data_IF_272223711520
#
_entry.id   IF_272223711520
#
_cell.length_a   1.000
_cell.length_b   1.000
_cell.length_c   1.000
_cell.angle_alpha   90.00
_cell.angle_beta   90.00
_cell.angle_gamma   90.00
#
_symmetry.space_group_name_H-M   'P 1'
#
loop_
_entity.id
_entity.type
_entity.pdbx_description
1 polymer ?
#
# COMPACT_ATOMS: atom_id res chain seq x y z
N UNK A 1 40.60 10.27 9.87
CA UNK A 1 40.26 9.17 8.82
C UNK A 1 38.74 8.25 9.28
N UNK A 2 39.05 7.96 10.41
CA UNK A 2 37.65 7.12 10.90
C UNK A 2 36.48 7.32 11.29
N UNK A 3 36.44 9.04 11.58
CA UNK A 3 35.07 9.99 11.76
C UNK A 3 34.36 9.97 10.60
N UNK A 4 35.15 10.24 10.05
CA UNK A 4 34.26 10.46 8.32
C UNK A 4 34.15 9.52 7.63
N UNK A 5 34.50 8.35 7.80
CA UNK A 5 34.14 6.83 7.37
C UNK A 5 32.54 6.66 7.87
N UNK A 6 32.79 7.07 9.44
CA UNK A 6 31.79 6.59 10.36
C UNK A 6 30.27 7.34 10.18
N UNK A 7 30.94 8.75 9.66
CA UNK A 7 29.36 9.29 9.26
C UNK A 7 29.38 9.21 7.78
N UNK A 8 29.61 8.70 6.83
CA UNK A 8 29.56 8.48 5.60
C UNK A 8 28.17 6.85 5.91
N UNK A 9 28.95 6.12 6.44
CA UNK A 9 27.91 5.00 6.52
C UNK A 9 26.82 4.99 7.58
N UNK A 10 26.61 6.13 8.41
CA UNK A 10 25.33 6.34 8.68
C UNK A 10 24.42 7.07 8.04
N UNK A 11 25.24 7.99 7.05
CA UNK A 11 24.19 8.42 5.89
C UNK A 11 23.61 7.35 4.83
N UNK A 12 24.32 6.60 4.69
CA UNK A 12 24.17 5.54 3.56
C UNK A 12 23.09 4.76 4.06
N UNK A 13 23.18 4.27 5.55
CA UNK A 13 21.71 3.57 6.21
C UNK A 13 20.82 4.18 6.45
N UNK A 14 21.06 5.77 7.02
CA UNK A 14 19.82 5.62 6.90
C UNK A 14 18.85 5.92 5.85
N UNK A 15 19.82 6.70 4.86
CA UNK A 15 19.37 7.00 3.35
C UNK A 15 18.25 5.35 3.12
N UNK A 16 19.39 4.39 3.28
CA UNK A 16 18.50 2.79 2.51
C UNK A 16 17.18 2.68 3.51
N UNK A 17 17.19 2.99 4.61
CA UNK A 17 16.40 2.69 5.12
C UNK A 17 15.32 3.50 4.93
N UNK A 18 15.25 4.57 4.94
CA UNK A 18 14.15 5.87 4.60
C UNK A 18 13.74 5.00 2.87
N UNK A 19 14.79 4.65 2.34
CA UNK A 19 14.33 4.91 0.39
C UNK A 19 13.49 3.16 0.86
N UNK A 20 13.63 2.15 1.55
CA UNK A 20 13.20 0.98 1.91
C UNK A 20 11.70 1.34 2.44
N UNK A 21 11.80 2.20 3.38
CA UNK A 21 10.33 2.23 4.18
C UNK A 21 9.61 3.03 2.87
N UNK A 22 10.12 3.72 2.32
CA UNK A 22 8.90 4.76 0.90
C UNK A 22 8.27 3.44 -0.33
N UNK A 23 9.83 2.57 -0.44
CA UNK A 23 9.10 1.74 -1.33
C UNK A 23 7.84 1.04 -0.79
N UNK A 24 8.13 0.10 0.32
CA UNK A 24 7.05 -0.28 1.37
C UNK A 24 5.65 0.22 1.41
N UNK A 25 5.57 1.69 1.65
CA UNK A 25 4.09 2.00 1.91
C UNK A 25 3.83 2.74 0.46
N UNK A 26 4.47 3.04 -0.82
CA UNK A 26 4.16 3.56 -2.22
C UNK A 26 3.64 2.15 -2.72
N UNK A 27 4.21 1.06 -2.76
CA UNK A 27 4.11 -0.39 -3.14
C UNK A 27 3.14 -1.10 -2.26
N UNK A 28 2.74 -0.52 -1.31
CA UNK A 28 1.72 -1.22 -0.10
C UNK A 28 0.31 -1.57 -0.95
N UNK A 29 -0.36 -1.45 -2.03
CA UNK A 29 -1.12 -2.23 -2.51
C UNK A 29 -0.95 -3.27 -3.55
N UNK A 30 0.69 -3.07 -3.73
CA UNK A 30 0.94 -4.09 -5.00
C UNK A 30 0.81 -5.34 -3.67
N UNK A 31 1.91 -4.85 -2.69
CA UNK A 31 2.74 -6.37 -2.01
C UNK A 31 1.26 -6.82 -1.37
N UNK A 32 0.04 -6.06 -1.32
CA UNK A 32 -1.24 -6.75 -0.42
C UNK A 32 -1.88 -7.20 -1.57
N UNK A 33 -2.11 -7.42 -3.20
CA UNK A 33 -2.50 -7.64 -4.26
C UNK A 33 -2.15 -8.47 -4.42
N UNK A 34 -0.43 -8.91 -4.39
CA UNK A 34 0.01 -10.08 -4.99
C UNK A 34 1.06 -10.63 -4.33
N UNK A 35 1.02 -10.22 -2.68
CA UNK A 35 1.59 -11.14 -1.82
C UNK A 35 0.40 -12.05 -0.67
N UNK A 36 0.86 -13.26 -0.57
CA UNK A 36 -0.33 -13.89 0.26
C UNK A 36 0.60 -14.67 0.98
N UNK A 37 0.39 -15.64 2.21
CA UNK A 37 1.25 -15.86 3.19
C UNK A 37 2.05 -15.41 4.07
N UNK A 38 3.10 -15.90 4.30
CA UNK A 38 4.14 -15.68 4.83
C UNK A 38 5.03 -14.36 4.01
N UNK A 39 5.58 -14.09 2.88
CA UNK A 39 6.15 -13.08 2.23
C UNK A 39 4.88 -12.10 2.65
N UNK A 40 3.62 -11.88 2.69
CA UNK A 40 2.82 -10.59 2.83
C UNK A 40 2.88 -10.22 4.14
N UNK A 41 3.08 -11.27 5.21
CA UNK A 41 2.81 -11.21 6.55
C UNK A 41 4.74 -10.20 6.85
N UNK A 42 5.58 -10.94 6.17
CA UNK A 42 7.01 -9.89 6.37
C UNK A 42 7.31 -9.03 5.93
N UNK A 43 6.36 -8.96 4.92
CA UNK A 43 6.84 -7.06 3.99
C UNK A 43 6.00 -6.40 4.78
N UNK A 44 4.53 -6.90 4.68
CA UNK A 44 3.88 -5.80 6.06
C UNK A 44 4.17 -5.05 6.93
N UNK A 45 4.86 -6.29 7.88
CA UNK A 45 5.61 -6.31 9.03
C UNK A 45 6.83 -5.20 8.97
N UNK A 46 7.55 -5.40 8.34
CA UNK A 46 8.85 -4.52 7.93
C UNK A 46 8.23 -3.08 7.84
N UNK A 47 7.18 -2.35 7.63
CA UNK A 47 6.58 -1.09 7.81
C UNK A 47 6.59 -0.32 8.85
N UNK A 48 5.53 -0.94 9.79
CA UNK A 48 6.16 -0.51 11.60
C UNK A 48 7.48 -0.37 11.89
N UNK A 49 8.32 -1.38 11.73
CA UNK A 49 9.88 -1.86 11.87
C UNK A 49 10.79 -0.49 11.43
N UNK A 50 10.16 -0.31 9.89
CA UNK A 50 11.51 0.67 9.80
C UNK A 50 10.73 2.25 10.04
N UNK A 51 9.80 2.04 10.20
CA UNK A 51 8.99 3.40 10.93
C UNK A 51 9.41 3.74 12.30
N UNK A 52 9.05 2.51 13.20
CA UNK A 52 10.08 3.01 14.54
C UNK A 52 11.31 3.29 14.52
N UNK A 53 12.16 2.62 13.98
CA UNK A 53 13.43 2.78 13.11
C UNK A 53 14.08 3.94 13.14
N UNK A 54 13.29 4.77 11.87
CA UNK A 54 13.02 5.92 11.22
C UNK A 54 13.03 7.02 12.31
N UNK A 55 11.94 6.82 13.73
CA UNK A 55 11.65 7.61 14.68
C UNK A 55 12.86 7.67 15.55
N UNK A 56 13.65 6.32 15.84
CA UNK A 56 14.90 5.97 16.86
C UNK A 56 15.83 7.35 16.33
N UNK A 57 15.90 7.09 15.15
CA UNK A 57 17.35 7.79 14.61
C UNK A 57 16.83 9.42 14.48
N UNK A 58 15.55 9.17 13.81
CA UNK A 58 15.59 11.20 13.70
C UNK A 58 15.53 11.58 15.64
N UNK A 59 14.96 11.23 16.31
CA UNK A 59 15.16 11.93 17.99
C UNK A 59 16.70 11.36 18.16
N UNK A 60 17.21 10.69 17.69
CA UNK A 60 18.61 10.55 18.38
C UNK A 60 19.72 11.35 17.63
N UNK A 61 19.47 11.86 15.87
CA UNK A 61 19.82 13.16 15.05
C UNK A 61 19.38 14.08 15.47
N UNK A 62 18.45 14.58 16.00
CA UNK A 62 17.80 15.98 16.71
C UNK A 62 18.61 16.30 17.90
N UNK A 63 18.99 15.16 18.94
CA UNK A 63 19.54 14.93 20.26
C UNK A 63 20.51 15.50 19.92
N UNK A 64 21.54 15.29 18.83
CA UNK A 64 22.85 15.35 18.55
C UNK A 64 23.34 16.36 17.48
N UNK A 65 22.32 17.29 17.21
CA UNK A 65 22.23 18.58 16.88
C UNK A 65 21.99 19.30 17.71
N UNK A 66 20.94 19.46 18.61
CA UNK A 66 21.04 20.32 19.71
C UNK A 66 22.02 20.23 20.63
N UNK A 67 23.09 19.88 21.05
CA UNK A 67 23.65 19.45 21.68
C UNK A 67 25.19 20.08 20.85
N UNK A 68 25.51 19.63 19.82
CA UNK A 68 26.67 20.22 19.06
C UNK A 68 26.03 21.89 18.35
N UNK A 69 25.14 22.31 18.60
CA UNK A 69 24.92 23.46 18.09
C UNK A 69 25.81 24.64 17.40
N UNK A 70 26.61 24.89 18.93
CA UNK A 70 27.94 25.55 18.67
C UNK A 70 28.63 25.36 17.39
N UNK A 71 28.73 23.75 17.25
CA UNK A 71 30.39 23.53 15.69
C UNK A 71 29.18 22.56 14.57
N UNK A 72 28.09 22.94 14.06
CA UNK A 72 26.94 22.47 13.10
C UNK A 72 27.81 21.73 12.09
N UNK A 73 28.19 21.08 11.83
CA UNK A 73 28.51 20.92 10.01
C UNK A 73 27.13 20.28 9.32
N UNK A 74 26.73 20.90 8.54
CA UNK A 74 25.74 20.38 7.49
C UNK A 74 25.42 18.88 7.50
N UNK A 75 27.16 17.89 6.91
CA UNK A 75 27.02 16.81 6.63
C UNK A 75 26.78 15.99 7.91
N UNK A 76 27.10 16.07 9.47
CA UNK A 76 26.48 16.05 10.26
C UNK A 76 24.77 15.82 10.89
N UNK A 77 24.17 17.18 10.10
CA UNK A 77 22.55 16.73 10.25
C UNK A 77 22.17 16.14 8.95
N UNK A 78 22.29 15.73 7.81
CA UNK A 78 22.24 15.08 6.93
C UNK A 78 21.21 13.89 7.02
N UNK A 79 21.76 12.91 7.89
CA UNK A 79 20.83 11.72 7.94
C UNK A 79 19.75 12.62 9.28
N UNK A 80 19.69 13.29 9.78
CA UNK A 80 18.40 13.89 10.48
C UNK A 80 17.71 14.56 9.42
N UNK A 81 17.70 15.29 8.81
CA UNK A 81 16.86 15.69 7.72
C UNK A 81 16.26 15.06 7.02
N UNK A 82 16.51 13.80 6.63
CA UNK A 82 16.55 12.99 5.79
C UNK A 82 14.97 12.33 6.47
N UNK A 83 15.52 11.88 7.48
CA UNK A 83 14.65 11.23 8.89
C UNK A 83 12.91 12.19 8.73
N UNK A 84 13.66 13.43 8.94
CA UNK A 84 12.35 14.28 9.21
C UNK A 84 11.95 14.59 7.82
N UNK A 85 12.52 14.75 6.53
CA UNK A 85 11.87 15.04 5.33
C UNK A 85 10.93 13.54 4.90
N UNK A 86 11.52 12.69 5.46
CA UNK A 86 10.52 11.50 5.49
C UNK A 86 9.21 11.01 6.33
N UNK A 87 9.21 11.36 7.48
CA UNK A 87 8.38 11.62 8.29
C UNK A 87 7.22 12.65 7.82
N UNK A 88 7.54 13.86 7.67
CA UNK A 88 7.12 14.87 6.95
C UNK A 88 6.32 14.55 5.47
N UNK A 89 6.49 13.11 4.83
CA UNK A 89 6.41 12.91 3.56
C UNK A 89 5.25 11.96 4.17
N UNK A 90 5.29 11.05 4.79
CA UNK A 90 4.17 9.93 5.38
C UNK A 90 2.94 10.44 6.00
N UNK A 91 2.82 11.80 6.87
CA UNK A 91 2.27 12.57 7.41
C UNK A 91 1.38 13.43 6.62
N UNK A 92 1.87 14.08 6.03
CA UNK A 92 1.67 15.27 5.96
C UNK A 92 1.13 15.52 3.55
N UNK A 93 1.85 15.29 3.04
CA UNK A 93 1.98 14.88 1.82
C UNK A 93 0.70 14.71 1.32
N UNK A 94 0.01 15.46 0.52
CA UNK A 94 -1.19 15.26 -0.42
C UNK A 94 -1.03 14.89 -1.35
N UNK A 95 0.38 15.16 -2.07
CA UNK A 95 0.57 13.85 -3.05
C UNK A 95 1.28 12.54 -2.56
N UNK A 96 0.71 11.80 -2.01
CA UNK A 96 1.21 10.56 -1.65
C UNK A 96 1.04 9.51 -2.49
N UNK A 97 2.10 9.19 -2.83
CA UNK A 97 2.48 8.33 -4.44
C UNK A 97 1.57 6.99 -3.73
N UNK A 98 0.79 6.36 -4.41
CA UNK A 98 0.06 5.10 -4.43
C UNK A 98 0.66 4.43 -5.66
N UNK A 99 0.67 3.52 -5.64
CA UNK A 99 0.97 2.39 -6.87
C UNK A 99 -0.18 1.85 -7.27
N UNK A 100 -1.29 2.39 -6.66
CA UNK A 100 -2.86 2.08 -7.06
C UNK A 100 -2.75 3.14 -8.52
N UNK A 101 -2.47 4.18 -8.57
CA UNK A 101 -2.31 5.72 -9.39
C UNK A 101 -1.66 4.69 -10.87
N UNK A 102 -0.45 3.74 -10.91
CA UNK A 102 -0.04 3.24 -11.82
C UNK A 102 -0.83 2.28 -12.73
N UNK A 103 -2.03 1.91 -12.18
CA UNK A 103 -3.07 0.83 -13.08
C UNK A 103 -3.97 1.89 -13.60
N UNK A 104 -5.37 1.05 -14.51
CA UNK A 104 -6.15 2.04 -15.33
C UNK A 104 -7.11 2.70 -14.63
N UNK A 105 -7.38 3.69 -14.90
CA UNK A 105 -8.68 4.22 -13.95
C UNK A 105 -9.83 2.87 -13.56
N UNK A 106 -10.72 3.50 -12.73
CA UNK A 106 -11.88 2.94 -11.81
C UNK A 106 -12.83 3.11 -12.49
N UNK A 107 -13.50 2.41 -13.35
CA UNK A 107 -15.12 3.09 -14.34
C UNK A 107 -16.04 2.58 -13.25
N UNK A 108 -16.35 1.56 -12.47
CA UNK A 108 -17.03 1.43 -11.45
C UNK A 108 -16.72 0.91 -10.44
N UNK A 109 -16.97 1.25 -9.35
CA UNK A 109 -16.50 0.33 -8.28
C UNK A 109 -18.36 -0.31 -7.51
N UNK A 110 -18.23 -1.73 -6.78
CA UNK A 110 -18.78 -2.01 -6.18
C UNK A 110 -18.49 -2.72 -4.68
N UNK A 111 -18.87 -2.08 -3.59
CA UNK A 111 -18.63 -2.27 -2.37
C UNK A 111 -19.83 -3.76 -1.47
N UNK A 112 -19.24 -4.58 -0.57
CA UNK A 112 -20.34 -5.26 0.06
C UNK A 112 -19.94 -4.94 1.69
N UNK A 113 -20.98 -4.57 2.38
CA UNK A 113 -20.79 -4.25 3.70
C UNK A 113 -21.47 -5.15 4.54
N UNK A 114 -20.81 -6.19 4.86
CA UNK A 114 -20.98 -6.88 6.15
C UNK A 114 -21.20 -6.90 7.46
N UNK A 115 -21.76 -7.69 8.36
CA UNK A 115 -20.94 -7.35 9.91
C UNK A 115 -19.40 -7.94 10.22
N UNK A 116 -19.37 -8.60 9.20
CA UNK A 116 -18.25 -9.99 9.52
C UNK A 116 -17.26 -9.50 8.46
N UNK A 117 -17.57 -9.56 7.22
CA UNK A 117 -16.51 -9.50 6.06
C UNK A 117 -16.77 -7.97 5.29
N UNK A 118 -15.88 -7.81 4.55
CA UNK A 118 -16.13 -6.64 3.82
C UNK A 118 -15.71 -6.87 2.17
N UNK A 119 -16.09 -6.57 0.96
CA UNK A 119 -15.80 -6.81 0.03
C UNK A 119 -16.24 -5.86 -0.81
N UNK A 120 -14.80 -5.23 -1.42
CA UNK A 120 -14.87 -4.37 -3.31
C UNK A 120 -14.37 -4.74 -4.47
N UNK A 121 -15.47 -4.59 -5.36
CA UNK A 121 -14.71 -5.16 -6.82
C UNK A 121 -14.79 -4.08 -7.58
N UNK A 122 -13.37 -3.88 -8.36
CA UNK A 122 -12.70 -2.58 -9.34
C UNK A 122 -13.20 -2.95 -10.48
N UNK A 123 -13.84 -2.33 -11.66
CA UNK A 123 -13.75 -2.08 -12.78
C UNK A 123 -12.96 -1.22 -13.47
N UNK A 124 -12.18 -1.42 -14.04
CA UNK A 124 -11.14 -0.68 -14.66
C UNK A 124 -11.48 -0.72 -16.39
N UNK A 125 -11.21 0.95 -17.01
CA UNK A 125 -11.41 1.57 -17.82
C UNK A 125 -10.54 0.33 -18.97
N UNK A 126 -9.58 -0.53 -18.94
CA UNK A 126 -8.75 -0.85 -19.66
C UNK A 126 -9.51 -2.42 -19.50
N UNK A 127 -10.32 -2.60 -18.98
CA UNK A 127 -10.90 -4.46 -18.93
C UNK A 127 -10.79 -5.16 -18.11
N UNK A 128 -9.84 -4.95 -17.30
CA UNK A 128 -9.46 -5.70 -16.16
C UNK A 128 -10.78 -5.52 -14.72
N UNK A 129 -10.34 -6.32 -14.03
CA UNK A 129 -11.27 -6.61 -12.83
C UNK A 129 -10.53 -6.91 -11.54
N UNK A 130 -10.57 -5.99 -10.68
CA UNK A 130 -10.06 -6.79 -9.10
C UNK A 130 -11.14 -6.87 -8.26
N UNK A 131 -11.50 -8.17 -7.25
CA UNK A 131 -12.05 -8.63 -6.04
C UNK A 131 -10.93 -8.36 -5.17
N UNK A 132 -10.92 -7.72 -3.96
CA UNK A 132 -10.85 -7.73 -2.60
C UNK A 132 -11.79 -8.57 -1.48
N UNK A 133 -11.53 -9.48 -1.06
CA UNK A 133 -12.78 -9.97 0.20
C UNK A 133 -11.40 -10.00 1.13
N UNK A 134 -11.86 -8.96 2.24
CA UNK A 134 -11.21 -9.10 3.56
C UNK A 134 -12.42 -9.77 4.58
N UNK A 135 -12.04 -10.49 5.44
CA UNK A 135 -12.40 -11.93 6.13
C UNK A 135 -12.25 -10.94 7.96
N UNK A 136 -12.62 -11.97 8.56
CA UNK A 136 -12.53 -12.00 10.27
C UNK A 136 -11.36 -12.66 10.11
N UNK A 137 -10.69 -12.72 11.16
CA UNK A 137 -9.20 -12.99 11.41
C UNK A 137 -8.14 -13.03 9.97
N UNK A 138 -8.13 -11.72 9.86
CA UNK A 138 -7.26 -11.45 8.87
C UNK A 138 -7.26 -12.69 7.22
N UNK A 139 -8.35 -12.76 7.17
CA UNK A 139 -8.41 -13.57 5.70
C UNK A 139 -8.36 -12.38 4.99
N UNK A 140 -7.98 -12.36 4.02
CA UNK A 140 -7.45 -11.38 2.79
C UNK A 140 -7.48 -12.05 0.91
N UNK A 141 -8.26 -11.99 0.41
CA UNK A 141 -8.00 -12.88 -0.65
C UNK A 141 -8.23 -11.93 -1.60
N UNK A 142 -7.26 -11.82 -3.04
CA UNK A 142 -7.41 -11.03 -4.06
C UNK A 142 -7.80 -11.87 -5.16
N UNK A 143 -8.66 -11.75 -5.94
CA UNK A 143 -8.82 -11.97 -7.20
C UNK A 143 -9.09 -11.34 -8.48
N UNK A 144 -8.50 -11.28 -9.33
CA UNK A 144 -8.21 -10.63 -10.55
C UNK A 144 -8.62 -11.40 -12.04
N UNK A 145 -9.04 -10.48 -12.89
CA UNK A 145 -9.45 -10.64 -14.27
C UNK A 145 -9.77 -10.00 -15.24
N UNK A 146 -10.43 -10.02 -16.19
CA UNK A 146 -11.24 -9.44 -17.28
C UNK A 146 -12.48 -9.30 -17.33
N UNK A 147 -13.38 -8.07 -17.52
CA UNK A 147 -14.72 -7.66 -17.80
C UNK A 147 -15.33 -7.27 -18.81
N UNK A 148 -16.45 -7.51 -19.56
CA UNK A 148 -17.38 -7.06 -20.05
C UNK A 148 -18.78 -6.83 -19.88
N UNK A 149 -18.91 -5.41 -20.64
CA UNK A 149 -20.24 -4.80 -20.49
C UNK A 149 -21.26 -5.25 -21.55
N UNK A 150 -22.77 -6.00 -21.78
CA UNK A 150 -23.41 -6.31 -22.14
C UNK A 150 -24.91 -5.97 -21.90
N UNK A 151 -25.01 -5.15 -22.61
CA UNK A 151 -26.22 -4.30 -21.86
C UNK A 151 -26.38 -3.99 -20.06
N UNK A 152 -27.36 -4.73 -19.42
CA UNK A 152 -27.10 -4.62 -18.30
C UNK A 152 -26.55 -5.72 -17.32
N UNK A 153 -25.52 -6.76 -18.39
CA UNK A 153 -24.53 -7.76 -17.73
C UNK A 153 -23.60 -7.49 -17.77
N UNK A 154 -22.71 -7.92 -16.33
CA UNK A 154 -20.92 -7.87 -16.20
C UNK A 154 -21.03 -9.26 -16.27
N UNK A 155 -19.98 -9.69 -17.22
CA UNK A 155 -19.56 -10.30 -17.43
C UNK A 155 -17.94 -10.73 -17.14
N UNK A 156 -17.35 -11.62 -15.66
CA UNK A 156 -15.86 -11.55 -15.39
C UNK A 156 -15.62 -12.96 -15.86
N UNK A 157 -14.27 -12.59 -16.03
CA UNK A 157 -13.64 -13.70 -16.67
C UNK A 157 -12.27 -14.13 -15.41
N UNK A 158 -12.01 -14.70 -14.41
CA UNK A 158 -11.12 -14.41 -13.74
C UNK A 158 -9.89 -15.05 -14.45
N UNK A 159 -8.33 -14.67 -13.80
CA UNK A 159 -7.17 -15.08 -14.48
C UNK A 159 -6.65 -16.60 -13.68
N UNK A 160 -7.34 -17.21 -12.39
CA UNK A 160 -7.28 -18.33 -11.83
C UNK A 160 -8.38 -18.92 -12.73
N UNK A 161 -7.92 -20.68 -12.85
CA UNK A 161 -8.48 -21.50 -13.79
C UNK A 161 -9.66 -21.93 -13.12
N UNK A 162 -9.55 -21.69 -11.58
CA UNK A 162 -10.78 -22.67 -10.93
C UNK A 162 -12.13 -21.46 -10.07
N UNK A 163 -12.81 -21.23 -11.15
CA UNK A 163 -13.64 -20.43 -10.26
C UNK A 163 -14.79 -20.71 -11.14
N UNK A 164 -15.64 -22.00 -10.54
CA UNK A 164 -16.80 -22.63 -11.42
C UNK A 164 -17.73 -22.45 -11.77
N UNK A 165 -18.49 -20.70 -11.68
CA UNK A 165 -19.16 -20.13 -12.05
C UNK A 165 -18.53 -18.40 -12.76
N UNK A 166 -19.47 -18.28 -13.74
CA UNK A 166 -19.08 -16.70 -14.56
C UNK A 166 -20.32 -16.29 -13.78
N UNK A 167 -19.40 -15.15 -12.97
CA UNK A 167 -20.54 -14.29 -12.24
C UNK A 167 -20.99 -13.40 -13.41
N UNK A 168 -22.58 -13.35 -13.28
CA UNK A 168 -23.76 -12.45 -14.16
C UNK A 168 -24.71 -11.47 -13.32
N UNK A 169 -23.76 -10.17 -13.32
CA UNK A 169 -24.71 -9.06 -12.31
C UNK A 169 -25.70 -8.11 -13.16
N UNK A 170 -27.21 -8.39 -13.31
CA UNK A 170 -27.80 -7.86 -13.44
C UNK A 170 -28.48 -6.49 -13.17
N UNK A 171 -28.31 -5.13 -13.70
CA UNK A 171 -28.57 -3.71 -12.96
C UNK A 171 -29.73 -3.87 -12.89
N UNK A 172 -30.86 -4.19 -13.18
CA UNK A 172 -32.47 -3.58 -13.01
C UNK A 172 -33.01 -5.03 -11.95
N UNK A 173 -31.89 -5.61 -11.58
CA UNK A 173 -33.06 -6.95 -10.37
C UNK A 173 -31.36 -6.46 -9.04
N UNK A 174 -32.00 -5.82 -8.15
CA UNK A 174 -31.30 -6.15 -6.83
C UNK A 174 -31.18 -7.34 -6.50
N UNK A 175 -30.47 -8.23 -6.95
CA UNK A 175 -30.23 -9.78 -7.33
C UNK A 175 -28.82 -10.17 -7.58
N UNK A 176 -27.69 -9.85 -6.81
CA UNK A 176 -26.47 -10.81 -6.49
C UNK A 176 -27.32 -11.81 -5.52
N UNK A 177 -27.29 -13.40 -5.33
CA UNK A 177 -28.08 -14.19 -4.54
C UNK A 177 -27.18 -13.82 -3.25
N UNK A 178 -28.34 -13.50 -2.47
CA UNK A 178 -28.28 -13.25 -1.03
C UNK A 178 -27.20 -11.85 -0.18
N UNK A 179 -26.52 -10.92 -1.07
CA UNK A 179 -25.53 -10.49 -0.27
C UNK A 179 -25.41 -8.97 -0.93
N UNK A 180 -25.88 -7.96 0.00
CA UNK A 180 -26.19 -6.23 -0.13
C UNK A 180 -24.58 -5.84 -0.23
N UNK A 181 -24.75 -5.84 -1.86
CA UNK A 181 -23.67 -5.23 -2.78
C UNK A 181 -24.41 -3.73 -3.11
N UNK A 182 -23.83 -2.33 -2.94
CA UNK A 182 -23.72 -1.13 -3.16
C UNK A 182 -22.76 -0.93 -4.34
N UNK A 183 -23.62 -0.47 -5.33
CA UNK A 183 -22.86 0.36 -6.82
C UNK A 183 -22.68 1.57 -6.38
N UNK A 184 -21.40 2.26 -6.83
CA UNK A 184 -21.24 3.72 -6.96
C UNK A 184 -20.36 3.96 -8.15
#
# INVERSE_FOLDING_TARGET
MEETKKIKNTIILTTIICCVYLLLIIFYHHIDKNLSGVLYIFFTSLIPITFLTIIVFGIKGIIKVIKNRHNLNLKKCFPTIICSLTILYTFFSPYRLDSENLESKVELRACYEGTQNQAYILFREDKTFELNWTGVFGYNEWWTGKWQKKGNLLLLKYDDKNVEQPWRYNFNSKWLFKSHWKIS
#
